data_IF_184142017644
#
_entry.id   IF_184142017644
#
_cell.length_a   1.000
_cell.length_b   1.000
_cell.length_c   1.000
_cell.angle_alpha   90.00
_cell.angle_beta   90.00
_cell.angle_gamma   90.00
#
_symmetry.space_group_name_H-M   'P 1'
#
loop_
_entity.id
_entity.type
_entity.pdbx_description
1 polymer ?
#
# COMPACT_ATOMS: atom_id res chain seq x y z
N UNK A 1 24.15 88.41 26.55
CA UNK A 1 23.41 87.85 27.41
C UNK A 1 23.54 86.22 27.36
N UNK A 2 23.92 85.92 28.46
CA UNK A 2 24.12 84.29 28.04
C UNK A 2 23.54 84.09 29.34
N UNK A 3 22.83 82.94 29.00
CA UNK A 3 22.12 82.04 30.21
C UNK A 3 22.40 80.83 30.00
N UNK A 4 23.30 80.41 31.13
CA UNK A 4 23.60 78.64 30.80
C UNK A 4 22.29 77.77 31.13
N UNK A 5 21.91 76.80 30.68
CA UNK A 5 21.29 75.78 31.28
C UNK A 5 22.08 74.51 31.50
N UNK A 6 22.04 74.00 32.71
CA UNK A 6 22.13 72.53 33.17
C UNK A 6 21.72 71.67 33.11
N UNK A 7 21.73 70.45 31.95
CA UNK A 7 21.09 69.69 32.18
C UNK A 7 22.07 68.31 33.28
N UNK A 8 20.79 67.92 33.86
CA UNK A 8 20.66 66.80 35.00
C UNK A 8 20.60 65.39 34.01
N UNK A 9 21.85 64.73 34.18
CA UNK A 9 21.55 63.28 33.63
C UNK A 9 21.15 61.97 34.68
N UNK A 10 19.96 62.09 34.45
CA UNK A 10 19.36 61.12 35.05
C UNK A 10 19.33 59.48 34.75
N UNK A 11 20.50 58.84 35.33
CA UNK A 11 20.72 57.68 35.42
C UNK A 11 19.71 56.57 35.45
N UNK A 12 18.63 55.82 34.65
CA UNK A 12 18.12 55.00 34.45
C UNK A 12 18.89 53.84 34.88
N UNK A 13 18.76 53.32 35.38
CA UNK A 13 19.61 51.62 35.47
C UNK A 13 17.96 50.47 35.37
N UNK A 14 17.76 50.19 34.33
CA UNK A 14 17.22 49.18 34.08
C UNK A 14 17.03 47.76 34.19
N UNK A 15 17.02 46.83 35.30
CA UNK A 15 17.18 45.91 35.61
C UNK A 15 16.43 44.67 34.49
N UNK A 16 17.12 44.03 33.66
CA UNK A 16 16.53 42.92 33.30
C UNK A 16 16.18 41.49 33.54
N UNK A 17 15.23 41.53 33.91
CA UNK A 17 14.70 40.36 34.14
C UNK A 17 14.74 39.44 33.41
N UNK A 18 15.52 38.46 33.38
CA UNK A 18 15.89 37.00 32.44
C UNK A 18 15.01 35.93 33.02
N UNK A 19 14.02 35.92 32.46
CA UNK A 19 12.70 35.14 32.18
C UNK A 19 13.30 33.50 32.14
N UNK A 20 13.83 32.79 33.19
CA UNK A 20 14.05 31.24 32.63
C UNK A 20 12.47 30.30 31.55
N UNK A 21 12.59 30.57 30.37
CA UNK A 21 11.49 29.27 30.11
C UNK A 21 12.07 27.98 30.07
N UNK A 22 11.18 27.29 30.89
CA UNK A 22 11.82 25.80 31.28
C UNK A 22 11.55 25.28 29.34
N UNK A 23 12.45 24.26 29.17
CA UNK A 23 12.18 23.82 27.65
C UNK A 23 11.46 22.28 28.08
N UNK A 24 10.45 22.71 27.67
CA UNK A 24 9.79 21.56 27.34
C UNK A 24 10.62 20.19 26.55
N UNK A 25 10.18 18.79 27.28
CA UNK A 25 11.50 18.12 27.12
C UNK A 25 10.45 17.19 25.49
N UNK A 26 10.66 17.80 24.49
CA UNK A 26 10.78 16.96 23.37
C UNK A 26 10.35 15.71 22.97
N UNK A 27 9.35 15.11 23.34
CA UNK A 27 8.57 13.78 22.87
C UNK A 27 9.27 13.44 21.90
N UNK A 28 10.52 12.91 21.60
CA UNK A 28 11.02 12.11 20.21
C UNK A 28 9.95 11.26 20.44
N UNK A 29 8.98 10.74 19.30
CA UNK A 29 7.97 9.78 19.40
C UNK A 29 8.79 9.33 18.48
N UNK A 30 9.41 7.99 18.30
CA UNK A 30 10.66 6.92 17.82
C UNK A 30 9.32 6.41 17.04
N UNK A 31 9.27 6.78 16.05
CA UNK A 31 8.61 6.22 14.73
C UNK A 31 9.18 4.47 14.49
N UNK A 32 7.92 4.08 15.58
CA UNK A 32 8.40 2.61 15.12
C UNK A 32 8.63 2.34 13.77
N UNK A 33 9.34 1.36 13.62
CA UNK A 33 9.87 0.82 11.89
C UNK A 33 9.03 -0.25 11.71
N UNK A 34 8.22 0.39 10.97
CA UNK A 34 7.32 -0.55 10.09
C UNK A 34 7.67 -1.88 9.86
N UNK A 35 6.96 -2.84 9.97
CA UNK A 35 7.63 -4.41 10.16
C UNK A 35 7.40 -4.18 8.77
N UNK A 36 8.50 -4.99 7.94
CA UNK A 36 9.01 -5.14 6.53
C UNK A 36 9.35 -6.90 6.23
N UNK A 37 8.49 -7.59 5.34
CA UNK A 37 8.50 -8.85 4.85
C UNK A 37 9.29 -8.53 3.48
N UNK A 38 10.30 -9.07 3.50
CA UNK A 38 11.29 -9.05 2.16
C UNK A 38 10.59 -10.33 1.11
N UNK A 39 10.32 -10.31 -0.23
CA UNK A 39 10.03 -11.88 -0.88
C UNK A 39 10.77 -12.15 -1.98
N UNK A 40 10.85 -13.54 -1.79
CA UNK A 40 11.40 -14.36 -2.75
C UNK A 40 11.74 -13.83 -4.07
N UNK A 41 12.88 -13.92 -4.75
CA UNK A 41 12.79 -13.70 -6.24
C UNK A 41 12.14 -13.69 -6.89
N UNK A 42 11.21 -13.39 -7.76
CA UNK A 42 9.77 -13.91 -8.63
C UNK A 42 10.59 -14.49 -9.48
N UNK A 43 9.80 -15.59 -9.66
CA UNK A 43 9.94 -16.12 -11.17
C UNK A 43 9.27 -15.90 -12.15
N UNK A 44 10.10 -15.35 -12.98
CA UNK A 44 9.76 -14.32 -14.60
C UNK A 44 9.74 -15.37 -15.47
N UNK A 45 10.13 -16.34 -15.52
CA UNK A 45 9.68 -17.47 -16.74
C UNK A 45 9.13 -18.77 -16.25
N UNK A 46 8.85 -19.58 -17.04
CA UNK A 46 8.06 -20.37 -16.92
C UNK A 46 6.09 -20.63 -16.61
N UNK A 47 5.96 -21.35 -16.20
CA UNK A 47 4.11 -21.36 -16.01
C UNK A 47 3.10 -22.04 -16.75
N UNK A 48 1.78 -21.81 -16.94
CA UNK A 48 1.13 -22.11 -18.04
C UNK A 48 1.13 -21.11 -19.51
N UNK A 49 1.53 -21.32 -20.79
CA UNK A 49 1.12 -20.80 -21.96
C UNK A 49 -0.18 -19.48 -22.17
N UNK A 50 0.51 -18.21 -21.94
CA UNK A 50 -0.51 -17.26 -22.18
C UNK A 50 -2.21 -17.62 -22.67
N UNK A 51 -1.83 -18.52 -23.65
CA UNK A 51 -3.60 -18.53 -24.38
C UNK A 51 -4.05 -20.09 -23.31
N UNK A 52 -3.01 -20.58 -22.97
CA UNK A 52 -3.88 -21.57 -21.54
C UNK A 52 -4.69 -21.01 -20.88
N UNK A 53 -3.51 -20.13 -20.03
CA UNK A 53 -3.93 -19.12 -19.05
C UNK A 53 -5.16 -18.43 -19.00
N UNK A 54 -5.43 -17.85 -20.66
CA UNK A 54 -6.77 -16.88 -20.90
C UNK A 54 -7.56 -18.10 -21.15
N UNK A 55 -7.32 -18.75 -21.44
CA UNK A 55 -8.55 -20.32 -21.65
C UNK A 55 -9.00 -20.33 -20.33
N UNK A 56 -8.09 -21.23 -19.55
CA UNK A 56 -8.33 -21.05 -17.93
C UNK A 56 -8.56 -20.58 -17.20
N UNK A 57 -8.36 -18.83 -16.91
CA UNK A 57 -9.12 -18.26 -16.26
C UNK A 57 -9.94 -17.88 -15.73
N UNK A 58 -11.25 -18.35 -14.89
CA UNK A 58 -12.25 -17.61 -14.54
C UNK A 58 -12.72 -17.41 -12.96
N UNK A 59 -13.57 -16.46 -12.92
CA UNK A 59 -13.93 -16.08 -11.34
C UNK A 59 -13.79 -17.43 -10.41
N UNK A 60 -13.87 -17.43 -9.59
CA UNK A 60 -14.28 -18.42 -8.08
C UNK A 60 -14.49 -18.15 -6.87
N UNK A 61 -15.64 -18.02 -6.39
CA UNK A 61 -16.50 -17.08 -5.50
C UNK A 61 -16.31 -18.25 -4.28
N UNK A 62 -16.24 -19.26 -4.42
CA UNK A 62 -16.55 -19.80 -2.87
C UNK A 62 -15.26 -21.21 -3.31
N UNK A 63 -15.15 -22.52 -1.97
CA UNK A 63 -14.34 -22.95 -2.26
C UNK A 63 -12.55 -22.83 -2.09
N UNK A 64 -12.45 -21.81 -1.34
CA UNK A 64 -11.46 -21.84 -0.38
C UNK A 64 -11.05 -22.66 0.55
N UNK A 65 -9.80 -22.97 0.55
CA UNK A 65 -9.43 -23.65 1.77
C UNK A 65 -8.89 -22.69 2.70
N UNK A 66 -8.44 -21.70 2.31
CA UNK A 66 -8.24 -20.33 3.20
C UNK A 66 -6.45 -20.66 4.34
N UNK A 67 -6.24 -21.83 3.52
CA UNK A 67 -4.94 -21.77 3.74
C UNK A 67 -3.83 -20.46 3.32
N UNK A 68 -2.64 -20.58 3.56
CA UNK A 68 -1.69 -19.52 2.79
C UNK A 68 -1.09 -20.03 1.68
N UNK A 69 -0.55 -18.91 0.82
CA UNK A 69 0.25 -19.03 -0.02
C UNK A 69 1.26 -19.46 0.40
N UNK A 70 2.27 -20.19 -0.77
CA UNK A 70 3.42 -20.24 -0.17
C UNK A 70 4.40 -18.65 -0.30
N UNK A 71 5.32 -18.27 0.25
CA UNK A 71 6.52 -17.19 -0.28
C UNK A 71 6.62 -17.24 -1.34
N UNK A 72 6.54 -18.13 -2.48
CA UNK A 72 7.17 -17.77 -3.69
C UNK A 72 5.66 -17.68 -4.28
N UNK A 73 4.47 -18.25 -3.90
CA UNK A 73 3.32 -18.09 -5.16
C UNK A 73 3.14 -16.84 -4.68
N UNK A 74 3.07 -16.18 -3.03
CA UNK A 74 3.08 -14.90 -2.70
C UNK A 74 3.76 -13.77 -3.46
N UNK A 75 4.94 -14.03 -3.62
CA UNK A 75 6.00 -13.34 -4.65
C UNK A 75 5.90 -13.16 -5.95
N UNK A 76 5.08 -13.96 -6.47
CA UNK A 76 4.99 -14.58 -8.18
C UNK A 76 3.55 -13.77 -7.98
N UNK A 77 2.56 -14.04 -7.50
CA UNK A 77 1.38 -13.18 -7.53
C UNK A 77 1.76 -11.79 -7.88
N UNK A 78 2.49 -11.32 -6.59
CA UNK A 78 2.58 -9.93 -6.38
C UNK A 78 3.33 -9.37 -7.24
N UNK A 79 4.52 -9.79 -8.32
CA UNK A 79 5.19 -9.46 -9.36
C UNK A 79 4.16 -9.37 -10.37
N UNK A 80 3.65 -10.23 -10.56
CA UNK A 80 2.71 -10.78 -11.91
C UNK A 80 1.65 -9.29 -11.71
N UNK A 81 1.33 -8.91 -11.08
CA UNK A 81 0.16 -8.03 -10.37
C UNK A 81 0.64 -7.10 -10.68
N UNK A 82 1.95 -5.93 -10.26
CA UNK A 82 2.22 -4.73 -10.45
C UNK A 82 3.60 -4.75 -10.05
N UNK A 83 4.14 -5.95 -10.26
CA UNK A 83 6.02 -5.63 -9.74
C UNK A 83 6.37 -4.75 -11.09
N UNK A 84 8.23 -4.94 -11.12
CA UNK A 84 8.70 -4.03 -12.02
C UNK A 84 9.58 -4.41 -12.87
N UNK A 85 9.03 -5.04 -14.15
CA UNK A 85 9.58 -5.46 -15.12
C UNK A 85 10.95 -4.96 -15.79
N UNK A 86 10.92 -3.72 -15.60
CA UNK A 86 12.43 -2.74 -16.59
C UNK A 86 13.50 -2.57 -15.58
N UNK A 87 14.43 -2.18 -16.01
CA UNK A 87 14.91 -1.28 -15.03
C UNK A 87 14.77 -0.03 -14.50
N UNK A 88 14.24 0.62 -15.76
CA UNK A 88 13.77 1.87 -15.88
C UNK A 88 12.38 2.04 -14.76
N UNK A 89 11.71 1.16 -13.58
CA UNK A 89 10.79 0.85 -12.90
C UNK A 89 9.36 1.08 -13.45
N UNK A 90 9.51 0.94 -14.85
CA UNK A 90 7.93 0.08 -15.21
C UNK A 90 7.65 -1.13 -14.97
N UNK A 91 6.16 -1.18 -14.99
CA UNK A 91 5.68 -2.23 -14.48
C UNK A 91 4.76 -3.04 -15.36
N UNK A 92 4.50 -4.69 -14.75
CA UNK A 92 3.82 -5.58 -15.20
C UNK A 92 2.16 -4.65 -16.01
N UNK A 93 2.09 -4.44 -15.43
CA UNK A 93 0.55 -3.79 -16.02
C UNK A 93 0.71 -2.30 -16.33
N UNK A 94 0.27 -1.73 -17.41
CA UNK A 94 0.15 -0.54 -17.87
C UNK A 94 -0.62 0.39 -16.90
N UNK A 95 0.00 2.08 -17.21
CA UNK A 95 -0.75 3.15 -16.78
C UNK A 95 -0.46 4.07 -17.64
N UNK A 96 -1.64 5.09 -17.84
CA UNK A 96 -1.77 6.29 -18.76
C UNK A 96 -0.71 6.90 -18.23
N UNK A 97 0.12 7.39 -19.22
CA UNK A 97 1.61 8.14 -19.44
C UNK A 97 2.88 7.60 -18.06
N UNK A 98 2.46 6.36 -17.91
CA UNK A 98 3.18 5.74 -16.68
C UNK A 98 3.26 6.52 -15.47
N UNK A 99 1.74 7.14 -15.40
CA UNK A 99 1.45 7.52 -13.61
C UNK A 99 1.83 6.96 -12.18
N UNK A 100 1.81 5.50 -13.31
CA UNK A 100 2.02 4.09 -11.44
C UNK A 100 0.62 4.72 -10.48
N UNK A 101 0.06 5.54 -10.46
CA UNK A 101 -0.96 5.82 -9.55
C UNK A 101 -1.74 4.58 -8.68
N UNK A 102 -1.49 3.68 -8.63
CA UNK A 102 -1.92 2.56 -8.25
C UNK A 102 -1.01 2.44 -6.87
N UNK A 103 -1.82 2.22 -5.38
CA UNK A 103 -1.35 1.24 -4.78
C UNK A 103 -2.20 -0.02 -4.75
N UNK A 104 -1.63 -1.24 -4.10
CA UNK A 104 -1.87 -2.32 -4.05
C UNK A 104 -1.30 -2.80 -2.71
N UNK A 105 -2.14 -3.21 -1.81
CA UNK A 105 -2.16 -3.66 -0.45
C UNK A 105 -2.64 -5.17 -0.13
N UNK A 106 -2.37 -5.76 0.92
CA UNK A 106 -2.75 -7.49 0.50
C UNK A 106 -2.84 -7.89 2.28
N UNK A 107 -4.38 -8.10 1.92
CA UNK A 107 -4.35 -8.51 3.55
C UNK A 107 -4.40 -10.48 3.35
N UNK A 108 -3.62 -10.94 4.58
CA UNK A 108 -2.85 -11.78 4.81
C UNK A 108 -3.87 -11.73 6.20
N UNK A 109 -3.15 -13.24 6.69
CA UNK A 109 -3.67 -14.00 8.01
C UNK A 109 -3.19 -13.02 9.10
N UNK A 110 -1.86 -12.16 8.99
CA UNK A 110 -1.33 -11.82 10.06
C UNK A 110 -1.26 -10.23 10.27
N UNK A 111 -2.07 -9.59 9.07
CA UNK A 111 -1.79 -8.56 9.00
C UNK A 111 -2.20 -7.77 7.46
N UNK A 112 -2.67 -6.33 7.18
CA UNK A 112 -2.87 -5.70 6.35
C UNK A 112 -1.23 -5.13 5.54
N UNK A 113 -0.67 -5.36 4.27
CA UNK A 113 0.57 -5.06 3.93
C UNK A 113 0.48 -4.40 2.62
N UNK A 114 1.31 -3.34 2.76
CA UNK A 114 1.16 -2.53 1.04
C UNK A 114 2.56 -2.95 0.63
N UNK A 115 2.11 -3.37 -1.08
CA UNK A 115 3.26 -4.02 -1.49
C UNK A 115 4.41 -2.71 -1.84
N UNK A 116 5.22 -2.84 -1.83
CA UNK A 116 6.08 -1.63 -2.38
C UNK A 116 6.58 -1.65 -4.07
N UNK A 117 7.66 -0.80 -4.14
CA UNK A 117 8.61 -0.94 -5.98
C UNK A 117 9.52 -1.88 -5.05
N UNK A 118 10.31 -2.02 -4.16
CA UNK A 118 11.83 -3.00 -3.53
C UNK A 118 10.71 -4.81 -3.77
N UNK A 119 9.88 -4.89 -4.16
CA UNK A 119 9.47 -6.16 -4.13
C UNK A 119 9.60 -7.09 -2.61
N UNK A 120 8.95 -5.73 -1.82
CA UNK A 120 8.68 -6.54 -0.32
C UNK A 120 7.32 -5.77 0.09
N UNK A 121 6.94 -6.16 1.23
CA UNK A 121 5.51 -6.18 1.95
C UNK A 121 6.19 -5.05 3.38
N UNK A 122 4.76 -4.07 3.36
CA UNK A 122 5.24 -3.30 4.76
C UNK A 122 4.11 -3.40 5.12
N UNK A 123 3.80 -3.30 6.52
CA UNK A 123 2.65 -3.97 7.30
C UNK A 123 2.12 -2.34 7.56
N UNK A 124 0.70 -2.44 7.42
CA UNK A 124 0.19 -1.15 7.54
C UNK A 124 -1.08 -1.26 8.85
N UNK A 125 -1.50 -2.40 9.11
CA UNK A 125 -2.38 -3.05 9.90
C UNK A 125 -1.88 -4.10 10.42
N UNK A 126 -2.86 -4.66 11.76
CA UNK A 126 -2.96 -5.84 11.97
C UNK A 126 -4.14 -6.59 11.86
N UNK A 127 -4.19 -7.43 12.40
CA UNK A 127 -5.16 -8.47 12.55
C UNK A 127 -5.42 -8.93 10.93
N UNK A 128 -6.71 -10.58 11.32
CA UNK A 128 -6.78 -11.19 10.12
C UNK A 128 -8.20 -10.72 9.20
N UNK A 129 -8.10 -9.78 8.17
CA UNK A 129 -9.19 -9.40 7.37
C UNK A 129 -9.92 -10.25 6.86
N UNK A 130 -9.30 -11.19 5.97
CA UNK A 130 -9.46 -11.93 4.72
C UNK A 130 -11.16 -12.25 4.88
N UNK A 131 -11.50 -12.85 6.56
CA UNK A 131 -12.78 -13.37 6.34
C UNK A 131 -13.83 -12.29 6.32
N UNK A 132 -13.62 -10.88 6.18
CA UNK A 132 -14.75 -9.73 5.66
C UNK A 132 -14.62 -9.45 4.41
N UNK A 133 -13.53 -10.26 3.61
CA UNK A 133 -13.36 -9.76 1.75
C UNK A 133 -12.61 -11.32 1.23
N UNK A 134 -14.04 -12.13 1.40
CA UNK A 134 -14.49 -13.33 0.60
C UNK A 134 -13.60 -14.48 1.44
N UNK A 135 -12.50 -14.59 2.18
CA UNK A 135 -12.20 -15.49 3.01
C UNK A 135 -11.06 -16.43 2.03
N UNK A 136 -10.18 -16.28 1.64
CA UNK A 136 -9.39 -16.86 0.54
C UNK A 136 -8.35 -16.78 1.31
N UNK A 137 -7.20 -16.87 0.77
CA UNK A 137 -5.75 -17.61 1.09
C UNK A 137 -5.50 -15.97 1.73
N UNK A 138 -5.46 -14.68 0.64
CA UNK A 138 -5.39 -13.27 0.69
C UNK A 138 -6.61 -12.89 -0.23
N UNK A 139 -6.43 -11.62 0.11
CA UNK A 139 -7.33 -10.17 -0.62
C UNK A 139 -6.27 -9.42 -1.01
N UNK A 140 -6.39 -9.18 -2.37
CA UNK A 140 -5.16 -7.85 -2.84
C UNK A 140 -6.36 -6.89 -2.76
N UNK A 141 -5.79 -5.56 -2.41
CA UNK A 141 -6.81 -4.44 -2.41
C UNK A 141 -6.01 -3.29 -3.56
N UNK A 142 -7.05 -2.83 -4.18
CA UNK A 142 -6.32 -1.83 -5.61
C UNK A 142 -6.90 -0.22 -4.78
N UNK A 143 -6.48 0.47 -4.50
CA UNK A 143 -6.27 1.99 -4.02
C UNK A 143 -5.64 3.06 -5.29
N UNK A 144 -6.78 3.94 -5.67
CA UNK A 144 -6.63 4.73 -6.48
C UNK A 144 -6.73 6.64 -6.29
N UNK A 145 -6.73 7.33 -6.68
CA UNK A 145 -6.70 8.46 -6.84
C UNK A 145 -8.61 8.62 -6.85
N UNK A 146 -9.15 9.60 -6.61
CA UNK A 146 -11.00 9.57 -6.16
C UNK A 146 -11.11 10.04 -7.87
N UNK A 147 -10.23 11.14 -8.19
CA UNK A 147 -10.40 11.86 -9.17
C UNK A 147 -9.80 11.82 -10.56
N UNK A 148 -9.21 10.00 -10.40
CA UNK A 148 -8.64 9.58 -11.45
C UNK A 148 -9.34 8.50 -12.67
N UNK A 149 -9.59 9.65 -14.05
CA UNK A 149 -10.46 9.03 -15.23
C UNK A 149 -9.95 7.87 -15.87
N UNK A 150 -8.68 7.48 -15.66
CA UNK A 150 -8.03 6.14 -15.92
C UNK A 150 -8.18 4.90 -14.81
N UNK A 151 -8.41 5.28 -13.30
CA UNK A 151 -8.32 4.38 -12.68
C UNK A 151 -8.89 3.02 -12.67
N UNK A 152 -10.03 2.54 -13.03
CA UNK A 152 -10.69 1.77 -13.80
C UNK A 152 -9.84 0.57 -14.37
N UNK A 153 -9.00 1.48 -15.39
CA UNK A 153 -8.74 0.59 -16.51
C UNK A 153 -7.35 0.43 -16.17
N UNK A 154 -6.54 1.75 -15.39
CA UNK A 154 -5.60 0.73 -14.13
C UNK A 154 -5.45 -0.11 -13.97
N UNK A 155 -5.95 -0.26 -12.82
CA UNK A 155 -6.65 -1.18 -11.73
C UNK A 155 -7.28 -2.20 -12.69
N UNK A 156 -7.80 -2.51 -13.77
CA UNK A 156 -8.48 -3.24 -14.77
C UNK A 156 -7.40 -4.37 -15.14
N UNK A 157 -5.87 -3.79 -15.57
CA UNK A 157 -4.65 -4.16 -16.26
C UNK A 157 -4.44 -4.79 -14.80
N UNK A 158 -4.22 -4.96 -13.65
CA UNK A 158 -3.55 -5.17 -12.28
C UNK A 158 -4.26 -6.62 -12.13
N UNK A 159 -5.70 -6.48 -11.80
CA UNK A 159 -6.10 -7.54 -11.51
C UNK A 159 -6.53 -8.54 -12.28
N UNK A 160 -6.26 -8.38 -13.50
CA UNK A 160 -6.62 -9.19 -14.77
C UNK A 160 -5.08 -9.70 -14.97
N UNK A 161 -3.87 -9.36 -14.68
CA UNK A 161 -2.82 -9.81 -14.84
C UNK A 161 -2.31 -10.79 -13.49
N UNK A 162 -2.98 -10.72 -12.02
CA UNK A 162 -3.31 -11.28 -10.72
C UNK A 162 -4.27 -12.97 -11.24
N UNK A 163 -5.32 -12.73 -12.29
CA UNK A 163 -6.17 -13.68 -12.54
C UNK A 163 -5.50 -14.51 -13.44
N UNK A 164 -4.66 -13.96 -14.23
CA UNK A 164 -3.91 -15.04 -15.04
C UNK A 164 -2.84 -16.09 -14.72
N UNK A 165 -2.28 -15.17 -13.34
CA UNK A 165 -1.23 -15.74 -12.72
C UNK A 165 -2.29 -16.67 -11.78
N UNK A 166 -3.14 -16.80 -11.04
CA UNK A 166 -4.27 -17.29 -10.86
C UNK A 166 -4.28 -18.52 -11.23
N UNK A 167 -4.80 -18.44 -12.39
CA UNK A 167 -5.06 -19.43 -13.47
C UNK A 167 -3.75 -20.26 -13.62
N UNK A 168 -2.76 -20.19 -14.03
CA UNK A 168 -1.46 -21.02 -14.17
C UNK A 168 -0.98 -21.42 -12.65
N UNK A 169 -1.12 -20.84 -11.68
CA UNK A 169 -0.70 -21.24 -10.81
C UNK A 169 -1.74 -22.34 -9.74
N UNK A 170 -2.64 -22.36 -10.44
CA UNK A 170 -4.06 -23.47 -10.11
C UNK A 170 -4.73 -22.96 -8.78
N UNK A 171 -4.74 -21.30 -8.81
CA UNK A 171 -5.13 -20.96 -7.68
C UNK A 171 -6.75 -20.40 -8.22
N UNK A 172 -7.82 -20.08 -6.94
CA UNK A 172 -8.65 -19.68 -7.37
C UNK A 172 -8.71 -18.07 -7.13
N UNK A 173 -9.59 -17.41 -7.62
CA UNK A 173 -9.35 -15.90 -8.05
C UNK A 173 -11.03 -15.14 -8.27
N UNK A 174 -11.40 -14.07 -7.43
CA UNK A 174 -12.22 -13.23 -7.63
C UNK A 174 -12.34 -11.78 -7.48
N UNK A 175 -12.59 -11.08 -8.56
CA UNK A 175 -12.86 -9.78 -8.50
C UNK A 175 -14.06 -9.45 -7.93
N UNK A 176 -13.95 -8.56 -6.60
CA UNK A 176 -15.70 -8.32 -6.23
C UNK A 176 -15.44 -6.54 -5.29
N UNK A 177 -16.64 -6.07 -4.93
CA UNK A 177 -17.04 -5.39 -3.81
C UNK A 177 -17.48 -5.56 -2.88
N UNK A 178 -17.24 -7.22 -2.22
CA UNK A 178 -17.87 -7.67 -1.31
C UNK A 178 -16.77 -7.25 0.00
N UNK A 179 -17.30 -6.56 1.17
CA UNK A 179 -16.30 -5.96 2.14
C UNK A 179 -15.44 -4.84 1.75
N UNK A 180 -15.55 -4.40 0.53
CA UNK A 180 -15.15 -3.47 0.37
C UNK A 180 -14.69 -1.75 1.31
N UNK A 181 -15.48 -1.95 2.07
CA UNK A 181 -15.32 -1.34 3.09
C UNK A 181 -14.63 -1.63 4.30
N UNK A 182 -14.32 -2.84 4.48
CA UNK A 182 -14.11 -3.31 5.65
C UNK A 182 -13.09 -2.59 6.11
N UNK A 183 -12.14 -1.71 5.47
CA UNK A 183 -10.40 -1.08 5.87
C UNK A 183 -11.11 0.46 5.84
N UNK A 184 -12.16 0.77 5.55
CA UNK A 184 -11.97 2.24 5.49
C UNK A 184 -11.90 3.20 6.57
N UNK A 185 -11.22 4.38 6.06
CA UNK A 185 -10.13 5.28 7.64
C UNK A 185 -8.73 4.21 8.30
N UNK A 186 -8.84 3.23 8.26
CA UNK A 186 -7.82 1.86 8.42
C UNK A 186 -6.41 1.83 7.54
N UNK A 187 -6.60 2.00 6.28
CA UNK A 187 -5.16 2.36 5.93
C UNK A 187 -4.34 3.57 5.51
N UNK A 188 -3.21 3.60 5.52
CA UNK A 188 -2.95 4.87 5.19
C UNK A 188 -2.88 5.30 3.75
N UNK A 189 -4.21 5.56 3.02
CA UNK A 189 -3.95 6.02 2.19
C UNK A 189 -3.72 7.78 1.82
N UNK A 190 -3.06 7.96 0.42
CA UNK A 190 -2.66 9.19 0.57
C UNK A 190 -4.27 10.50 0.69
N UNK A 191 -4.25 11.69 0.54
CA UNK A 191 -5.33 12.18 0.78
C UNK A 191 -6.34 12.25 -0.73
N UNK A 192 -7.63 11.85 -0.74
CA UNK A 192 -8.15 11.64 -2.37
C UNK A 192 -8.04 10.49 -3.04
N UNK A 193 -7.58 9.71 -1.69
CA UNK A 193 -6.89 8.32 -2.69
C UNK A 193 -8.64 7.21 -1.96
N UNK A 194 -8.98 6.20 -2.33
CA UNK A 194 -9.77 5.46 -2.20
C UNK A 194 -9.28 3.52 -2.43
N UNK A 195 -9.97 2.76 -1.73
CA UNK A 195 -9.92 1.22 -2.55
C UNK A 195 -10.75 0.97 -3.40
N UNK A 196 -10.23 1.16 -4.61
CA UNK A 196 -11.15 1.27 -5.81
C UNK A 196 -12.30 -0.21 -5.91
N UNK A 197 -11.46 -1.56 -5.61
CA UNK A 197 -11.90 -2.81 -5.71
C UNK A 197 -10.86 -3.83 -5.35
N UNK A 198 -11.62 -4.92 -5.04
CA UNK A 198 -10.67 -6.13 -3.94
C UNK A 198 -10.87 -7.56 -4.93
N UNK A 199 -9.79 -8.33 -4.58
CA UNK A 199 -9.93 -9.42 -5.81
C UNK A 199 -9.23 -10.52 -4.40
N UNK A 200 -9.85 -11.35 -4.47
CA UNK A 200 -9.98 -12.66 -3.43
C UNK A 200 -8.89 -13.24 -4.16
N UNK A 201 -7.67 -14.14 -3.55
CA UNK A 201 -6.95 -15.34 -4.09
C UNK A 201 -6.44 -16.12 -3.35
N UNK A 202 -6.97 -17.65 -3.43
CA UNK A 202 -6.33 -18.59 -2.84
C UNK A 202 -6.31 -20.24 -3.24
N UNK A 203 -6.17 -20.69 -2.16
CA UNK A 203 -5.88 -22.90 -2.46
C UNK A 203 -7.33 -22.88 -2.36
N UNK A 204 -7.98 -23.81 -3.52
CA UNK A 204 -9.01 -24.44 -3.65
C UNK A 204 -9.02 -25.78 -2.63
N UNK A 205 -10.42 -26.15 -2.38
CA UNK A 205 -10.54 -27.24 -1.26
C UNK A 205 -10.10 -28.58 -2.29
#
# INVERSE_FOLDING_TARGET
MIRSIRHSLSMLLSLAALALVPASPAVTQAAEAATRMELPAPNKTGGMPLMQALNARRSTKTNYSGAALSAQQLSDLLWATWGANREDGRRTAPTAMNRQDVRVYVALENGVWQYDAGHALIKVLDGDWRGQMGGGSLTLLYAIPQANEWGGAHVGSLYQNAGLYSASAGLGNFVHVSGLHALDGKLPLPEGWKVYIIQTVGLLK
#
